data_IF_777072491609
#
_entry.id   IF_777072491609
#
_cell.length_a   1.000
_cell.length_b   1.000
_cell.length_c   1.000
_cell.angle_alpha   90.00
_cell.angle_beta   90.00
_cell.angle_gamma   90.00
#
_symmetry.space_group_name_H-M   'P 1'
#
loop_
_entity.id
_entity.type
_entity.pdbx_description
1 polymer ?
#
# COMPACT_ATOMS: atom_id res chain seq x y z
N UNK A 1 -17.98 15.81 -6.74
CA UNK A 1 -17.77 14.96 -5.78
C UNK A 1 -18.66 15.21 -4.63
N UNK A 2 -19.93 14.32 -4.85
CA UNK A 2 -20.60 14.47 -3.09
C UNK A 2 -19.92 14.89 -1.86
N UNK A 3 -19.01 13.95 -1.84
CA UNK A 3 -18.64 13.64 -0.58
C UNK A 3 -16.89 14.31 -0.21
N UNK A 4 -16.98 15.52 -0.73
CA UNK A 4 -15.75 15.97 -1.23
C UNK A 4 -15.34 17.01 0.54
N UNK A 5 -15.73 17.30 0.79
CA UNK A 5 -15.80 18.02 2.54
C UNK A 5 -15.56 16.66 3.70
N UNK A 6 -15.91 15.67 3.01
CA UNK A 6 -15.83 14.46 4.42
C UNK A 6 -14.44 13.78 4.08
N UNK A 7 -14.18 13.89 2.68
CA UNK A 7 -13.13 13.53 2.25
C UNK A 7 -11.30 14.32 2.42
N UNK A 8 -12.19 15.68 1.81
CA UNK A 8 -11.09 16.51 2.98
C UNK A 8 -10.30 16.00 4.38
N UNK A 9 -11.43 16.34 5.24
CA UNK A 9 -11.78 16.02 6.93
C UNK A 9 -10.98 14.48 7.18
N UNK A 10 -11.04 13.57 6.85
CA UNK A 10 -10.78 12.08 6.44
C UNK A 10 -8.99 12.61 6.30
N UNK A 11 -8.72 12.93 5.40
CA UNK A 11 -7.52 13.34 5.31
C UNK A 11 -6.28 13.37 5.46
N UNK A 12 -7.04 15.08 6.31
CA UNK A 12 -6.20 15.94 7.56
C UNK A 12 -6.39 14.99 8.83
N UNK A 13 -7.03 14.27 8.85
CA UNK A 13 -6.98 13.71 10.29
C UNK A 13 -5.67 12.48 9.60
N UNK A 14 -5.90 11.49 8.72
CA UNK A 14 -5.12 10.49 8.53
C UNK A 14 -3.69 10.95 8.69
N UNK A 15 -3.64 12.15 6.88
CA UNK A 15 -2.18 13.01 7.27
C UNK A 15 -1.35 13.07 8.48
N UNK A 16 -2.40 13.98 9.40
CA UNK A 16 -2.13 14.72 10.55
C UNK A 16 -1.24 13.43 11.62
N UNK A 17 -2.23 11.71 11.51
CA UNK A 17 -1.96 11.07 12.76
C UNK A 17 -0.90 10.30 11.76
N UNK A 18 -0.51 10.34 11.06
CA UNK A 18 0.48 9.46 9.59
C UNK A 18 1.84 10.34 10.06
N UNK A 19 1.81 11.64 9.71
CA UNK A 19 3.07 12.50 10.24
C UNK A 19 3.40 12.16 11.51
N UNK A 20 2.88 12.42 12.53
CA UNK A 20 3.00 12.33 13.85
C UNK A 20 3.75 10.93 14.15
N UNK A 21 2.61 10.26 13.97
CA UNK A 21 3.52 8.64 14.35
C UNK A 21 4.95 8.30 13.79
N UNK A 22 5.02 8.81 12.54
CA UNK A 22 6.17 8.11 11.42
C UNK A 22 7.28 9.57 11.97
N UNK A 23 6.75 10.11 12.73
CA UNK A 23 7.90 11.28 12.47
C UNK A 23 8.62 10.33 14.05
N UNK A 24 7.58 9.97 14.92
CA UNK A 24 8.05 9.12 16.47
C UNK A 24 8.92 8.01 15.84
N UNK A 25 8.15 7.11 15.05
CA UNK A 25 8.56 5.75 15.05
C UNK A 25 9.68 5.63 14.09
N UNK A 26 10.11 6.77 13.32
CA UNK A 26 11.57 7.04 12.30
C UNK A 26 12.70 7.62 13.58
N UNK A 27 12.11 8.61 14.13
CA UNK A 27 13.41 9.34 14.72
C UNK A 27 13.30 8.67 16.59
N UNK A 28 12.59 8.20 17.02
CA UNK A 28 12.47 7.84 18.62
C UNK A 28 12.66 6.33 18.25
N UNK A 29 13.97 5.51 18.98
CA UNK A 29 13.43 4.36 19.46
C UNK A 29 12.72 3.63 20.29
N UNK A 30 12.15 4.20 21.13
CA UNK A 30 11.42 4.01 22.60
C UNK A 30 9.81 3.21 21.86
N UNK A 31 9.99 4.40 20.45
CA UNK A 31 8.47 3.76 19.68
C UNK A 31 8.39 2.45 19.73
N UNK A 32 9.25 1.69 19.28
CA UNK A 32 9.32 -0.01 18.99
C UNK A 32 10.37 -0.74 19.88
N UNK A 33 9.99 -0.17 20.76
CA UNK A 33 11.13 -1.00 21.88
C UNK A 33 10.17 -1.98 23.05
N UNK A 34 9.20 -2.59 22.48
CA UNK A 34 8.40 -3.83 22.56
C UNK A 34 8.26 -4.95 21.57
N UNK A 35 8.83 -4.55 20.39
CA UNK A 35 9.21 -4.97 19.17
C UNK A 35 10.34 -5.73 18.86
N UNK A 36 10.45 -7.03 18.17
CA UNK A 36 11.85 -7.78 17.90
C UNK A 36 12.86 -6.81 17.21
N UNK A 37 14.36 -6.59 17.37
CA UNK A 37 14.53 -5.41 16.82
C UNK A 37 14.57 -5.77 15.28
N UNK A 38 14.71 -6.63 15.02
CA UNK A 38 14.54 -6.87 13.16
C UNK A 38 12.92 -5.89 13.26
N UNK A 39 12.09 -6.24 13.66
CA UNK A 39 10.43 -5.23 13.50
C UNK A 39 10.50 -4.17 14.04
N UNK A 40 11.15 -3.54 14.84
CA UNK A 40 11.78 -2.38 14.92
C UNK A 40 12.48 -1.62 14.29
N UNK A 41 13.26 -2.04 13.33
CA UNK A 41 14.28 -1.44 12.46
C UNK A 41 13.23 -1.53 11.26
N UNK A 42 12.40 -2.34 10.70
CA UNK A 42 11.61 -2.26 9.33
C UNK A 42 10.85 -1.07 9.98
N UNK A 43 9.98 -1.18 10.81
CA UNK A 43 9.00 0.11 11.20
C UNK A 43 9.31 1.76 11.15
N UNK A 44 10.74 1.32 11.44
CA UNK A 44 11.53 2.70 11.12
C UNK A 44 12.18 3.54 10.04
N UNK A 45 12.35 2.21 9.36
CA UNK A 45 12.26 2.50 7.38
C UNK A 45 11.02 2.55 7.15
N UNK A 46 10.20 1.90 7.13
CA UNK A 46 8.82 2.34 6.37
C UNK A 46 8.19 3.83 7.04
N UNK A 47 7.90 4.21 8.44
CA UNK A 47 8.20 5.51 9.08
C UNK A 47 8.99 6.05 8.64
N UNK A 48 10.13 6.68 7.68
CA UNK A 48 10.57 7.39 6.86
C UNK A 48 10.48 7.25 5.60
N UNK A 49 9.57 6.33 5.29
CA UNK A 49 9.03 6.86 3.94
C UNK A 49 7.40 7.42 3.91
N UNK A 50 6.66 6.92 4.87
CA UNK A 50 5.49 7.55 4.98
C UNK A 50 5.63 9.02 5.60
N UNK A 51 6.46 9.76 5.90
CA UNK A 51 7.30 10.87 6.03
C UNK A 51 7.71 11.51 5.26
N UNK A 52 8.28 10.84 4.56
CA UNK A 52 9.08 11.98 3.42
C UNK A 52 8.27 11.92 2.15
N UNK A 53 7.81 10.80 1.76
CA UNK A 53 6.89 9.92 0.35
C UNK A 53 5.15 10.10 0.43
N UNK A 54 4.52 8.91 1.47
CA UNK A 54 3.39 9.08 1.62
C UNK A 54 2.49 10.20 2.31
N UNK A 55 2.99 10.98 3.02
CA UNK A 55 2.39 12.41 3.43
C UNK A 55 2.41 13.23 2.22
N UNK A 56 3.24 13.51 1.93
CA UNK A 56 3.37 14.78 0.66
C UNK A 56 2.38 14.56 -0.61
N UNK A 57 2.64 12.81 -0.73
CA UNK A 57 1.95 12.29 -1.80
C UNK A 57 0.27 12.46 -2.05
N UNK A 58 -0.03 12.31 -0.76
CA UNK A 58 -1.59 12.25 -0.30
C UNK A 58 -1.88 13.79 0.15
N UNK A 59 -1.14 14.69 0.67
CA UNK A 59 -1.59 16.12 0.68
C UNK A 59 -1.72 16.57 -1.19
N UNK A 60 -0.63 16.32 -1.64
CA UNK A 60 -0.39 17.04 -3.32
C UNK A 60 -1.67 16.54 -4.16
N UNK A 61 -1.99 15.27 -3.51
CA UNK A 61 -2.78 14.24 -5.23
C UNK A 61 -4.08 14.60 -4.64
N UNK A 62 -4.28 14.95 -2.98
CA UNK A 62 -5.80 15.54 -2.98
C UNK A 62 -5.85 16.87 -3.61
N UNK A 63 -5.43 17.43 -3.36
CA UNK A 63 -5.34 19.13 -3.76
C UNK A 63 -5.54 19.07 -5.63
N UNK A 64 -4.65 18.23 -6.29
CA UNK A 64 -4.64 18.24 -7.38
C UNK A 64 -6.24 17.36 -8.09
N UNK A 65 -6.73 16.59 -7.42
CA UNK A 65 -7.43 15.61 -7.48
C UNK A 65 -8.59 16.28 -7.48
N UNK A 66 -8.71 17.80 -6.06
CA UNK A 66 -10.15 18.37 -5.78
C UNK A 66 -9.72 19.20 -7.39
N UNK A 67 -8.90 19.80 -7.45
CA UNK A 67 -8.74 21.25 -9.44
C UNK A 67 -9.16 19.54 -10.37
N UNK A 68 -9.77 18.64 -10.30
CA UNK A 68 -10.03 17.91 -11.47
C UNK A 68 -9.45 16.89 -12.17
N UNK A 69 -7.76 16.72 -11.36
CA UNK A 69 -6.77 15.78 -12.32
C UNK A 69 -7.61 14.28 -12.06
N UNK A 70 -7.65 13.87 -13.46
CA UNK A 70 -7.97 12.52 -13.53
C UNK A 70 -6.70 10.92 -12.56
N UNK A 71 -5.60 12.00 -13.02
CA UNK A 71 -4.33 11.21 -12.67
C UNK A 71 -4.35 11.21 -10.85
N UNK A 72 -4.26 12.37 -10.58
CA UNK A 72 -4.61 12.23 -9.23
C UNK A 72 -5.66 11.87 -8.30
N UNK A 73 -6.76 11.59 -9.21
CA UNK A 73 -7.72 10.25 -8.44
C UNK A 73 -7.25 9.20 -7.97
N UNK A 74 -5.92 8.72 -8.91
CA UNK A 74 -5.82 7.10 -9.14
C UNK A 74 -4.51 7.20 -8.31
N UNK A 75 -3.68 8.30 -7.95
CA UNK A 75 -2.28 8.00 -7.30
C UNK A 75 -2.92 8.94 -5.58
N UNK A 76 -4.00 9.43 -5.48
CA UNK A 76 -4.95 9.51 -4.10
C UNK A 76 -5.03 8.54 -3.73
N UNK A 77 -5.96 7.28 -4.49
CA UNK A 77 -6.69 6.11 -4.44
C UNK A 77 -5.87 5.28 -3.71
N UNK A 78 -4.84 5.32 -5.03
CA UNK A 78 -3.61 4.20 -4.27
C UNK A 78 -2.78 4.61 -2.99
N UNK A 79 -2.19 5.69 -2.50
CA UNK A 79 -1.81 6.28 -1.44
C UNK A 79 -2.43 6.08 -0.17
N UNK A 80 -4.39 6.30 -0.09
CA UNK A 80 -4.89 5.69 0.90
C UNK A 80 -5.03 4.16 0.93
N UNK A 81 -5.13 3.60 0.02
CA UNK A 81 -4.76 2.09 0.10
C UNK A 81 -3.38 1.64 0.67
N UNK A 82 -2.82 2.42 0.61
CA UNK A 82 -1.50 1.98 0.98
C UNK A 82 -1.39 2.60 2.55
N UNK A 83 -2.10 3.31 2.78
CA UNK A 83 -2.17 3.66 4.34
C UNK A 83 -3.32 2.82 5.14
N UNK A 84 -4.37 2.14 4.93
CA UNK A 84 -5.25 1.44 4.89
C UNK A 84 -4.58 -0.04 5.03
N UNK A 85 -3.54 -0.36 3.88
CA UNK A 85 -3.26 -1.68 4.12
C UNK A 85 -1.41 -1.70 5.69
N UNK A 86 -0.90 -0.57 5.46
CA UNK A 86 -0.01 -0.45 6.35
C UNK A 86 -0.46 -0.12 7.64
N UNK A 87 -1.61 0.47 8.31
CA UNK A 87 -2.33 0.53 9.68
C UNK A 87 -3.18 -0.09 9.87
N UNK A 88 -3.55 -1.14 9.20
CA UNK A 88 -4.05 -2.68 9.36
C UNK A 88 -2.87 -3.79 10.00
N UNK A 89 -1.36 -3.74 9.50
CA UNK A 89 -0.69 -4.23 9.85
C UNK A 89 0.09 -3.47 11.27
N UNK A 90 0.14 -2.25 10.99
CA UNK A 90 0.81 -1.26 12.51
C UNK A 90 -0.52 -2.07 13.81
N UNK A 91 -1.55 -1.71 13.40
CA UNK A 91 -2.60 -2.08 14.45
C UNK A 91 -2.97 -3.06 15.06
N UNK A 92 -2.48 -4.08 14.44
CA UNK A 92 -2.35 -5.70 14.63
C UNK A 92 -1.26 -6.33 14.69
N UNK A 93 -0.58 -6.12 14.71
CA UNK A 93 1.02 -6.68 14.56
C UNK A 93 2.20 -6.00 15.10
N UNK A 94 2.29 -4.73 15.58
CA UNK A 94 3.00 -3.45 16.35
C UNK A 94 2.58 -3.96 17.59
N UNK A 95 3.70 -4.35 18.63
CA UNK A 95 3.38 -4.27 20.23
C UNK A 95 2.90 -2.67 20.57
N UNK A 96 1.73 -3.28 21.60
CA UNK A 96 0.69 -2.17 21.90
C UNK A 96 2.08 -1.04 22.59
N UNK A 97 1.47 0.22 22.09
CA UNK A 97 2.50 1.24 22.74
C UNK A 97 1.58 3.14 22.55
N UNK A 98 2.29 3.97 22.80
CA UNK A 98 1.31 4.52 23.20
C UNK A 98 0.82 5.48 22.12
N UNK A 99 1.19 5.31 20.90
CA UNK A 99 0.16 5.73 19.39
C UNK A 99 -0.65 4.51 18.98
N UNK A 100 -1.32 3.53 19.97
CA UNK A 100 -2.03 2.42 19.77
C UNK A 100 -3.27 2.83 18.40
N UNK A 101 -3.65 4.24 19.50
CA UNK A 101 -5.34 5.23 19.26
C UNK A 101 -4.75 5.71 17.92
N UNK A 102 -4.21 6.55 17.88
CA UNK A 102 -3.64 6.97 16.76
C UNK A 102 -3.44 5.80 15.29
N UNK A 103 -2.84 4.83 15.57
CA UNK A 103 -2.77 3.80 14.68
C UNK A 103 -4.65 3.69 14.23
N UNK A 104 -5.38 3.08 15.50
CA UNK A 104 -6.85 3.06 14.95
C UNK A 104 -7.13 3.94 14.39
N UNK A 105 -7.22 5.72 14.59
CA UNK A 105 -6.92 6.73 14.05
C UNK A 105 -7.14 6.92 12.70
N UNK A 106 -5.49 6.30 12.30
CA UNK A 106 -5.32 6.24 10.69
C UNK A 106 -6.13 5.61 10.01
N UNK A 107 -6.10 4.24 10.55
CA UNK A 107 -7.21 2.56 9.96
C UNK A 107 -8.33 3.16 9.44
N UNK A 108 -8.77 3.73 10.70
CA UNK A 108 -10.18 4.24 10.54
C UNK A 108 -10.58 5.36 9.32
N UNK A 109 -9.78 6.35 9.54
CA UNK A 109 -10.00 7.17 8.54
C UNK A 109 -9.55 6.99 6.75
N UNK A 110 -8.50 6.49 6.80
CA UNK A 110 -8.17 5.71 5.76
C UNK A 110 -9.22 4.76 5.01
N UNK A 111 -9.92 3.56 5.68
CA UNK A 111 -11.06 3.54 5.12
C UNK A 111 -11.97 3.66 4.95
N UNK A 112 -12.49 4.47 5.70
CA UNK A 112 -13.23 5.21 4.99
C UNK A 112 -13.05 6.43 3.89
N UNK A 113 -12.26 7.02 4.10
CA UNK A 113 -11.57 7.94 2.68
C UNK A 113 -11.54 6.69 1.51
N UNK A 114 -10.95 5.77 1.64
CA UNK A 114 -10.67 4.45 0.93
C UNK A 114 -12.66 4.01 -0.49
N UNK A 115 -13.51 4.42 0.72
CA UNK A 115 -14.63 3.90 0.59
C UNK A 115 -15.14 4.79 -0.35
N UNK A 116 -15.41 6.09 -0.13
CA UNK A 116 -15.61 7.01 -0.55
C UNK A 116 -14.92 7.73 -1.92
N UNK A 117 -13.70 7.52 -2.00
CA UNK A 117 -12.74 7.75 -3.56
C UNK A 117 -13.51 6.46 -4.12
N UNK A 118 -13.48 5.33 -3.86
CA UNK A 118 -14.48 3.76 -4.42
C UNK A 118 -15.79 4.82 -5.42
N UNK A 119 -16.86 5.24 -4.14
CA UNK A 119 -18.08 5.48 -4.32
C UNK A 119 -17.96 6.63 -5.30
N UNK A 120 -17.20 7.76 -4.91
CA UNK A 120 -16.81 8.55 -6.11
C UNK A 120 -16.49 8.56 -7.73
N UNK A 121 -15.18 7.65 -7.64
CA UNK A 121 -14.96 7.17 -8.76
C UNK A 121 -15.71 6.19 -9.26
N UNK A 122 -16.78 5.48 -9.29
CA UNK A 122 -17.48 4.53 -9.88
C UNK A 122 -18.45 5.15 -10.48
N UNK A 123 -18.89 6.40 -10.34
CA UNK A 123 -19.64 7.60 -10.65
C UNK A 123 -19.17 7.87 -11.96
N UNK A 124 -18.03 8.12 -12.20
CA UNK A 124 -17.49 8.63 -13.18
C UNK A 124 -17.00 7.95 -14.81
N UNK A 125 -17.01 8.43 -15.68
CA UNK A 125 -16.78 7.45 -16.94
C UNK A 125 -15.27 7.51 -17.03
N UNK A 126 -15.32 6.50 -16.20
CA UNK A 126 -13.86 5.66 -16.28
C UNK A 126 -13.00 5.07 -17.45
N UNK A 127 -13.94 4.50 -18.29
CA UNK A 127 -14.18 3.57 -19.84
C UNK A 127 -13.51 4.91 -21.02
N UNK A 128 -13.95 5.51 -20.80
CA UNK A 128 -13.59 7.21 -21.68
C UNK A 128 -12.40 8.31 -21.35
N UNK A 129 -11.71 7.44 -19.79
CA UNK A 129 -10.68 8.28 -19.43
C UNK A 129 -9.65 7.55 -19.80
N UNK A 130 -9.38 6.30 -20.34
CA UNK A 130 -8.37 5.26 -20.88
C UNK A 130 -8.23 5.19 -22.55
N UNK A 131 -7.50 5.99 -22.63
CA UNK A 131 -7.50 5.57 -24.20
C UNK A 131 -7.23 3.74 -24.96
N UNK A 132 -7.60 3.66 -25.98
CA UNK A 132 -7.62 2.15 -26.36
C UNK A 132 -6.16 1.54 -26.71
N UNK A 133 -5.20 2.26 -26.60
CA UNK A 133 -3.80 1.84 -26.73
C UNK A 133 -3.06 1.28 -24.97
N UNK A 134 -4.02 1.81 -23.95
CA UNK A 134 -3.47 1.82 -23.11
C UNK A 134 -3.02 0.24 -22.65
N UNK A 135 -2.10 -0.39 -22.03
CA UNK A 135 -1.23 -1.71 -21.75
C UNK A 135 -1.96 -3.04 -20.73
N UNK A 136 -3.26 -2.45 -21.13
CA UNK A 136 -4.45 -3.58 -20.30
C UNK A 136 -3.88 -4.67 -19.99
N UNK A 137 -3.18 -5.77 -20.89
CA UNK A 137 -3.09 -7.38 -20.89
C UNK A 137 -1.57 -6.82 -19.96
N UNK A 138 -0.41 -6.04 -20.49
CA UNK A 138 1.00 -6.42 -19.81
C UNK A 138 0.29 -5.40 -18.21
N UNK A 139 -0.48 -4.35 -17.66
CA UNK A 139 -0.44 -4.57 -16.55
C UNK A 139 -1.36 -5.78 -15.80
N UNK A 140 -2.26 -6.04 -16.58
CA UNK A 140 -2.75 -7.10 -16.38
C UNK A 140 -2.10 -8.23 -15.48
N UNK A 141 -1.21 -8.44 -16.55
CA UNK A 141 -0.47 -9.47 -16.62
C UNK A 141 0.53 -9.61 -15.44
N UNK A 142 1.05 -7.96 -15.28
CA UNK A 142 2.02 -7.93 -14.34
C UNK A 142 1.60 -7.95 -13.08
N UNK A 143 0.16 -7.61 -12.46
CA UNK A 143 -0.87 -7.80 -10.86
C UNK A 143 -0.61 -9.07 -10.75
N UNK A 144 -0.96 -10.09 -11.74
CA UNK A 144 -1.31 -11.32 -11.74
C UNK A 144 0.12 -12.18 -11.46
N UNK A 145 1.32 -11.63 -12.10
CA UNK A 145 2.42 -12.32 -12.11
C UNK A 145 2.98 -11.77 -10.27
N UNK A 146 2.54 -10.91 -9.55
CA UNK A 146 2.96 -10.67 -8.45
C UNK A 146 2.06 -10.90 -7.08
N UNK A 147 0.87 -11.10 -7.50
CA UNK A 147 0.03 -11.95 -6.57
C UNK A 147 0.54 -13.91 -6.51
N UNK A 148 0.53 -13.92 -7.79
CA UNK A 148 0.73 -15.22 -7.73
C UNK A 148 2.63 -15.84 -7.10
N UNK A 149 3.32 -14.72 -7.20
CA UNK A 149 4.83 -14.92 -6.39
C UNK A 149 5.03 -14.96 -5.16
N UNK A 150 4.24 -13.48 -4.83
CA UNK A 150 3.92 -13.23 -2.98
C UNK A 150 2.65 -14.29 -1.97
N UNK A 151 1.63 -15.06 -2.99
CA UNK A 151 1.33 -16.24 -2.69
C UNK A 151 1.67 -17.19 -2.50
N UNK A 152 2.39 -17.55 -3.89
CA UNK A 152 3.65 -18.84 -3.40
C UNK A 152 4.32 -18.58 -2.45
N UNK A 153 5.06 -17.33 -1.68
CA UNK A 153 6.24 -16.98 -0.81
C UNK A 153 5.47 -17.05 0.48
N UNK A 154 3.79 -16.96 0.41
CA UNK A 154 3.34 -17.05 2.16
C UNK A 154 3.18 -18.44 1.96
N UNK A 155 2.49 -18.93 1.35
CA UNK A 155 2.07 -20.23 1.29
C UNK A 155 3.15 -21.20 1.47
N UNK A 156 4.64 -20.85 0.96
CA UNK A 156 5.88 -21.80 1.65
C UNK A 156 6.21 -21.67 2.89
N UNK A 157 5.79 -20.58 3.45
CA UNK A 157 5.58 -20.38 4.72
C UNK A 157 4.41 -21.22 5.83
N UNK A 158 3.78 -20.82 5.44
CA UNK A 158 2.32 -21.12 5.91
C UNK A 158 1.41 -22.40 5.91
N UNK A 159 1.51 -23.45 5.12
CA UNK A 159 1.04 -24.25 4.61
C UNK A 159 2.23 -25.58 5.54
N UNK A 160 3.18 -25.70 5.34
CA UNK A 160 4.26 -26.61 6.70
C UNK A 160 3.66 -26.43 7.39
N UNK A 161 3.46 -24.98 8.44
CA UNK A 161 3.27 -25.32 9.59
C UNK A 161 1.79 -25.26 10.13
N UNK A 162 0.74 -25.51 9.40
CA UNK A 162 -0.59 -25.77 9.30
C UNK A 162 -0.85 -27.13 9.51
N UNK A 163 -0.51 -28.00 8.18
CA UNK A 163 -0.28 -29.33 8.18
C UNK A 163 0.50 -29.79 9.38
N UNK A 164 1.73 -29.28 10.24
CA UNK A 164 2.74 -29.30 11.00
C UNK A 164 2.15 -29.26 12.06
N UNK A 165 0.75 -28.39 12.10
CA UNK A 165 0.43 -28.07 13.70
C UNK A 165 1.76 -27.06 14.50
N UNK A 166 2.44 -26.48 13.57
CA UNK A 166 3.48 -25.32 14.62
C UNK A 166 3.22 -23.75 14.19
N UNK A 167 3.67 -23.50 14.81
CA UNK A 167 4.21 -22.03 14.47
C UNK A 167 5.54 -21.93 13.47
N UNK A 168 5.58 -21.39 12.37
CA UNK A 168 6.29 -20.75 11.39
C UNK A 168 6.95 -19.83 12.18
N UNK A 169 8.57 -19.75 12.02
CA UNK A 169 9.34 -18.58 12.30
C UNK A 169 8.87 -16.85 12.10
N UNK A 170 7.86 -16.89 10.81
CA UNK A 170 7.45 -15.84 10.62
C UNK A 170 6.36 -15.33 11.76
N UNK A 171 6.03 -15.97 12.98
CA UNK A 171 5.14 -15.48 14.29
C UNK A 171 6.03 -15.90 15.25
N UNK A 172 6.64 -16.29 15.31
CA UNK A 172 7.12 -17.29 16.50
C UNK A 172 8.70 -15.83 16.98
N UNK A 173 9.35 -15.62 15.76
CA UNK A 173 10.79 -14.80 15.90
C UNK A 173 10.26 -13.44 16.35
N UNK A 174 8.96 -13.05 15.76
CA UNK A 174 8.81 -11.38 16.21
C UNK A 174 7.38 -11.65 17.69
N UNK A 175 7.47 -12.79 17.73
CA UNK A 175 6.23 -12.76 18.99
C UNK A 175 4.91 -12.28 18.93
N UNK A 176 4.52 -12.34 17.96
CA UNK A 176 3.11 -12.29 17.02
C UNK A 176 2.22 -13.57 17.55
N UNK A 177 1.08 -13.22 17.48
CA UNK A 177 -0.39 -14.30 17.59
C UNK A 177 -0.32 -15.13 16.33
N UNK A 178 -0.32 -14.08 15.39
CA UNK A 178 -0.30 -14.57 13.49
C UNK A 178 0.65 -13.65 13.14
N UNK A 179 1.15 -13.77 11.40
CA UNK A 179 1.57 -12.67 10.88
C UNK A 179 0.40 -11.95 9.97
N UNK A 180 0.01 -10.39 10.27
CA UNK A 180 -0.64 -9.60 9.72
C UNK A 180 -0.74 -9.26 8.42
N UNK A 181 0.83 -9.60 8.08
CA UNK A 181 1.03 -9.37 6.11
C UNK A 181 0.81 -10.92 5.82
N UNK A 182 0.27 -11.88 6.10
CA UNK A 182 0.38 -13.40 5.60
C UNK A 182 -1.46 -13.25 5.23
N UNK A 183 -2.27 -12.72 6.79
CA UNK A 183 -3.72 -12.75 6.85
C UNK A 183 -3.89 -11.71 5.73
N UNK A 184 -3.08 -10.28 5.93
CA UNK A 184 -4.09 -9.39 4.48
C UNK A 184 -3.88 -9.62 3.20
N UNK A 185 -2.68 -10.25 2.85
CA UNK A 185 -2.28 -10.54 1.59
C UNK A 185 -3.10 -11.59 1.13
N UNK A 186 -2.60 -12.29 1.85
CA UNK A 186 -3.68 -13.90 1.40
C UNK A 186 -5.04 -13.61 1.47
N UNK A 187 -5.74 -13.00 2.25
CA UNK A 187 -7.26 -13.09 1.95
C UNK A 187 -7.78 -11.44 1.18
N UNK A 188 -7.43 -10.64 1.11
CA UNK A 188 -7.43 -9.38 0.30
C UNK A 188 -6.23 -8.85 -0.42
N UNK A 189 -5.30 -8.55 -0.14
CA UNK A 189 -4.61 -7.78 -1.49
C UNK A 189 -4.21 -8.23 -2.46
N UNK A 190 -3.53 -9.96 -2.15
CA UNK A 190 -3.45 -11.03 -3.25
C UNK A 190 -4.69 -10.97 -4.17
N UNK A 191 -5.56 -11.61 -3.76
CA UNK A 191 -7.00 -11.44 -4.76
C UNK A 191 -7.52 -10.44 -5.18
N UNK A 192 -6.89 -9.06 -4.59
CA UNK A 192 -7.36 -7.75 -4.91
C UNK A 192 -6.98 -7.42 -6.42
N UNK A 193 -5.38 -7.56 -6.42
CA UNK A 193 -5.09 -7.75 -7.53
C UNK A 193 -5.39 -8.54 -8.39
N UNK A 194 -5.52 -9.66 -8.06
CA UNK A 194 -6.11 -10.70 -9.05
C UNK A 194 -7.15 -10.24 -9.86
N UNK A 195 -8.68 -9.98 -8.74
CA UNK A 195 -9.80 -9.16 -9.67
C UNK A 195 -9.32 -7.84 -10.06
N UNK A 196 -8.48 -6.77 -9.52
CA UNK A 196 -8.15 -5.73 -10.69
C UNK A 196 -7.89 -5.91 -12.43
N UNK A 197 -7.11 -7.37 -11.72
CA UNK A 197 -6.36 -7.79 -13.53
C UNK A 197 -7.17 -8.14 -14.28
N UNK A 198 -7.87 -9.08 -13.87
CA UNK A 198 -8.56 -9.94 -14.31
C UNK A 198 -9.96 -9.05 -14.97
N UNK A 199 -10.64 -7.77 -14.16
CA UNK A 199 -11.14 -6.82 -14.83
C UNK A 199 -10.88 -5.81 -15.71
N UNK A 200 -9.17 -5.38 -15.70
CA UNK A 200 -8.79 -4.37 -16.22
C UNK A 200 -8.61 -5.29 -17.81
N UNK A 201 -8.14 -6.44 -17.97
CA UNK A 201 -7.96 -7.40 -19.08
C UNK A 201 -9.41 -7.82 -19.53
N UNK A 202 -10.42 -7.71 -19.00
CA UNK A 202 -11.51 -7.69 -19.70
C UNK A 202 -12.59 -5.81 -20.10
N UNK A 203 -11.12 -4.84 -19.72
CA UNK A 203 -11.76 -3.48 -20.17
C UNK A 203 -13.10 -3.42 -19.26
N UNK A 204 -13.08 -4.17 -17.89
CA UNK A 204 -14.17 -3.42 -17.12
C UNK A 204 -14.03 -2.07 -16.47
N UNK A 205 -15.19 -1.38 -16.43
CA UNK A 205 -15.10 0.21 -15.26
C UNK A 205 -14.32 0.01 -14.16
N UNK A 206 -14.58 -1.07 -13.33
CA UNK A 206 -14.08 -1.34 -12.30
C UNK A 206 -12.36 -1.59 -12.29
N UNK A 207 -12.11 -2.34 -13.36
CA UNK A 207 -10.58 -2.51 -13.91
C UNK A 207 -9.96 -1.14 -13.83
N UNK A 208 -10.70 -0.51 -14.63
CA UNK A 208 -9.93 0.87 -15.04
C UNK A 208 -9.57 1.99 -13.74
N UNK A 209 -10.45 1.60 -12.58
CA UNK A 209 -10.03 1.99 -10.90
C UNK A 209 -9.10 1.46 -10.46
N UNK A 210 -9.16 0.22 -9.99
CA UNK A 210 -8.53 -0.76 -9.07
C UNK A 210 -6.91 -1.05 -9.82
N UNK A 211 -6.65 -1.33 -11.00
CA UNK A 211 -5.85 -1.40 -11.51
C UNK A 211 -4.70 -0.20 -11.14
N UNK A 212 -4.79 0.85 -11.62
CA UNK A 212 -3.86 2.36 -11.54
C UNK A 212 -3.53 2.33 -9.87
N UNK A 213 -5.02 2.08 -9.26
CA UNK A 213 -5.01 2.13 -7.38
C UNK A 213 -3.57 0.91 -6.99
N UNK A 214 -3.81 0.12 -7.47
CA UNK A 214 -3.10 -0.84 -6.99
C UNK A 214 -1.29 -1.07 -7.28
N UNK A 215 -1.49 -0.48 -8.86
CA UNK A 215 0.28 0.01 -9.25
C UNK A 215 0.43 1.42 -8.16
N UNK A 216 -0.10 2.09 -7.86
CA UNK A 216 0.42 3.24 -7.20
C UNK A 216 0.84 2.66 -5.50
N UNK A 217 -0.21 1.72 -5.16
CA UNK A 217 -0.10 0.80 -4.05
C UNK A 217 1.58 0.11 -4.21
N UNK A 218 1.45 -0.94 -5.35
CA UNK A 218 2.37 -1.11 -5.10
C UNK A 218 4.09 -1.02 -5.49
N UNK A 219 3.97 0.49 -6.17
CA UNK A 219 5.29 0.90 -6.04
C UNK A 219 5.57 2.08 -5.05
N UNK A 220 4.57 2.00 -3.99
CA UNK A 220 5.04 2.74 -2.46
C UNK A 220 5.21 1.75 -1.38
N UNK A 221 4.65 0.33 -1.79
CA UNK A 221 5.14 -0.94 -0.83
C UNK A 221 6.30 -1.12 -1.45
N UNK A 222 6.74 -1.15 -2.47
CA UNK A 222 8.29 -1.74 -2.52
C UNK A 222 9.03 -1.06 -2.26
N UNK A 223 8.86 0.68 -2.51
CA UNK A 223 9.55 1.58 -1.85
C UNK A 223 10.35 1.34 -0.15
N UNK A 224 8.86 1.56 0.23
CA UNK A 224 8.83 1.18 1.72
C UNK A 224 9.58 -0.01 2.40
N UNK A 225 9.57 -1.50 1.76
CA UNK A 225 9.79 -2.37 2.04
C UNK A 225 11.64 -2.55 1.68
N UNK A 226 11.73 -1.96 0.43
CA UNK A 226 13.22 -1.33 0.25
C UNK A 226 14.08 -0.76 1.08
N UNK A 227 13.15 0.07 2.27
CA UNK A 227 13.78 1.29 3.15
C UNK A 227 13.50 0.39 4.51
N UNK A 228 12.97 -0.64 4.75
CA UNK A 228 13.07 -1.72 5.55
C UNK A 228 14.16 -2.09 5.46
N UNK A 229 14.65 -2.69 4.70
CA UNK A 229 15.79 -3.62 4.14
C UNK A 229 16.79 -2.43 4.32
N UNK A 230 16.67 -1.30 3.74
CA UNK A 230 18.15 -0.46 4.33
C UNK A 230 18.44 -0.03 6.13
N UNK A 231 17.07 0.11 6.16
CA UNK A 231 17.35 0.67 7.66
C UNK A 231 17.76 -0.86 8.61
N UNK A 232 17.22 -2.49 8.41
CA UNK A 232 17.60 -3.07 9.27
C UNK A 232 19.39 -3.57 8.88
N UNK A 233 19.61 -3.13 7.81
CA UNK A 233 21.35 -3.20 7.43
C UNK A 233 22.09 -2.18 8.36
N UNK A 234 21.22 -0.82 8.16
CA UNK A 234 21.93 0.43 8.91
C UNK A 234 22.01 -0.04 10.46
N UNK A 235 21.40 -1.05 11.09
CA UNK A 235 21.05 -1.35 12.93
C UNK A 235 22.09 -2.62 12.63
N UNK A 236 22.76 -2.89 11.87
CA UNK A 236 23.97 -3.75 12.15
C UNK A 236 22.93 -5.54 12.04
N UNK A 237 21.57 -5.62 11.32
CA UNK A 237 20.57 -7.13 11.57
C UNK A 237 20.79 -7.58 10.39
N UNK A 238 21.56 -8.51 10.34
CA UNK A 238 21.55 -9.17 9.40
C UNK A 238 20.17 -9.20 8.21
N UNK A 239 20.76 -8.44 7.14
CA UNK A 239 19.47 -8.49 5.90
C UNK A 239 19.98 -8.84 4.37
N UNK A 240 19.75 -9.87 3.68
CA UNK A 240 20.25 -9.87 2.50
C UNK A 240 20.07 -8.78 1.33
N UNK A 241 21.54 -8.09 0.86
CA UNK A 241 21.39 -7.16 -0.13
C UNK A 241 20.28 -7.93 -1.12
N UNK A 242 20.64 -8.76 -1.70
CA UNK A 242 19.34 -9.53 -2.89
C UNK A 242 18.25 -9.36 -2.47
N UNK A 243 17.29 -9.23 -1.46
CA UNK A 243 15.99 -8.99 -1.01
C UNK A 243 15.77 -7.35 -1.36
N UNK A 244 16.65 -6.64 -0.45
CA UNK A 244 16.69 -5.06 -1.63
C UNK A 244 16.40 -5.06 -3.05
N UNK A 245 17.10 -5.51 -3.49
CA UNK A 245 17.49 -6.01 -4.59
C UNK A 245 16.15 -6.18 -5.65
N UNK A 246 15.16 -7.37 -5.15
CA UNK A 246 14.11 -7.63 -5.83
C UNK A 246 13.05 -6.13 -5.31
N UNK A 247 12.93 -6.07 -4.31
CA UNK A 247 12.20 -4.58 -3.78
C UNK A 247 12.43 -3.40 -4.63
N UNK A 248 13.36 -2.56 -4.88
CA UNK A 248 13.82 -2.18 -5.84
C UNK A 248 13.51 -1.97 -7.26
N UNK A 249 13.61 -3.59 -7.75
CA UNK A 249 13.51 -4.03 -9.12
C UNK A 249 11.39 -3.79 -9.24
N UNK A 250 11.18 -4.41 -8.09
CA UNK A 250 9.80 -4.51 -8.00
C UNK A 250 9.33 -2.97 -8.39
N UNK A 251 9.54 -1.72 -7.66
CA UNK A 251 9.20 -0.73 -7.47
C UNK A 251 9.50 0.07 -9.17
N UNK A 252 10.59 -0.20 -9.60
CA UNK A 252 11.07 -0.02 -11.24
C UNK A 252 9.83 -0.20 -11.93
N UNK A 253 10.01 -1.67 -11.98
CA UNK A 253 8.43 -2.87 -12.66
C UNK A 253 7.30 -1.98 -12.68
N UNK A 254 6.79 -1.59 -11.35
CA UNK A 254 4.96 -1.34 -10.82
C UNK A 254 5.41 0.64 -11.52
N UNK A 255 6.72 1.22 -11.00
CA UNK A 255 6.41 2.48 -11.77
C UNK A 255 6.54 2.66 -13.32
N UNK A 256 7.60 1.95 -14.08
CA UNK A 256 7.10 1.71 -15.46
C UNK A 256 5.53 1.79 -15.95
N UNK A 257 5.04 0.22 -15.07
CA UNK A 257 3.73 -0.03 -16.05
C UNK A 257 2.78 1.04 -15.12
N UNK A 258 2.84 1.23 -14.10
CA UNK A 258 1.74 2.70 -13.97
C UNK A 258 2.46 4.04 -14.80
N UNK A 259 3.45 4.58 -15.08
CA UNK A 259 3.70 5.17 -16.27
C UNK A 259 2.98 4.98 -17.81
N UNK A 260 3.21 4.02 -17.85
CA UNK A 260 2.92 3.80 -19.13
C UNK A 260 1.39 3.61 -18.89
N UNK A 261 0.76 3.35 -18.31
CA UNK A 261 -0.59 3.19 -17.87
C UNK A 261 -1.07 4.63 -17.84
N UNK A 262 -0.73 5.24 -17.39
CA UNK A 262 -1.43 7.05 -16.88
C UNK A 262 -0.94 7.61 -18.20
N UNK A 263 0.11 7.58 -19.29
CA UNK A 263 0.18 8.19 -20.51
C UNK A 263 -1.21 8.16 -21.42
N UNK A 264 -1.78 7.09 -21.20
CA UNK A 264 -3.16 6.86 -21.68
C UNK A 264 -4.33 7.22 -21.43
N UNK A 265 -4.16 8.02 -20.19
CA UNK A 265 -5.21 8.80 -19.24
C UNK A 265 -4.89 10.31 -19.71
N UNK A 266 -6.55 10.70 -20.21
CA UNK A 266 -6.66 12.33 -20.79
C UNK A 266 -6.63 13.00 -19.24
N UNK A 267 -6.09 14.09 -19.58
CA UNK A 267 -5.61 14.57 -18.71
C UNK A 267 -6.33 15.81 -18.04
N UNK A 268 -7.60 16.08 -18.26
CA UNK A 268 -8.62 16.68 -17.82
C UNK A 268 -10.10 16.35 -18.14
N UNK A 269 -11.05 16.60 -17.24
CA UNK A 269 -12.22 16.36 -17.58
C UNK A 269 -12.44 17.60 -18.40
N UNK A 270 -12.98 17.74 -19.78
CA UNK A 270 -13.77 18.95 -20.59
C UNK A 270 -14.90 19.17 -19.27
N UNK A 271 -14.66 19.99 -18.94
CA UNK A 271 -16.42 20.52 -17.83
C UNK A 271 -17.49 21.21 -18.63
#
# INVERSE_FOLDING_TARGET
MSHQRTIIVLTALMTAGLAAVSGFGAFDAATYARDAPSMAAQGAGQDLVDLVLVVPLLVVSLILMLRGSRIALFVFGGGVFYVLYSFFIYSFGVHFNRFFLVYCLILGTALYAFILVVLEAVRMPLEAWVGEKAPVRSVGTFLLAVSALFSLLWLKDAVPAVLGNTVPPSVADYGLLVNPVHVLDLAIALPGLVVAAVLLMRRRRLGFLLAPVALVFLVILAVALAAMVAMTKARGISEDATVAAVFIGLAVISTVSLGLFLKNVGSRAKM
#
